data_IF_138666018261
#
_entry.id   IF_138666018261
#
_cell.length_a   1.000
_cell.length_b   1.000
_cell.length_c   1.000
_cell.angle_alpha   90.00
_cell.angle_beta   90.00
_cell.angle_gamma   90.00
#
_symmetry.space_group_name_H-M   'P 1'
#
loop_
_entity.id
_entity.type
_entity.pdbx_description
1 polymer ?
#
# COMPACT_ATOMS: atom_id res chain seq x y z
N UNK A 1 25.21 4.67 15.87
CA UNK A 1 23.81 5.24 16.62
C UNK A 1 22.82 5.53 15.43
N UNK A 2 21.70 4.81 15.31
CA UNK A 2 20.84 4.69 14.41
C UNK A 2 20.42 6.85 15.08
N UNK A 3 20.20 6.92 13.72
CA UNK A 3 19.64 8.25 13.61
C UNK A 3 17.81 8.37 13.75
N UNK A 4 17.41 8.87 14.44
CA UNK A 4 15.70 8.91 14.25
C UNK A 4 15.31 10.42 14.65
N UNK A 5 14.15 10.60 13.80
CA UNK A 5 13.76 12.49 13.64
C UNK A 5 12.82 12.30 14.64
N UNK A 6 12.79 12.56 16.00
CA UNK A 6 11.90 13.17 16.46
C UNK A 6 10.65 14.28 16.51
N UNK A 7 9.76 13.94 16.15
CA UNK A 7 8.48 14.91 16.01
C UNK A 7 7.83 15.03 17.44
N UNK A 8 7.28 16.13 18.10
CA UNK A 8 6.97 16.57 19.04
C UNK A 8 5.40 15.75 19.30
N UNK A 9 4.61 15.73 20.41
CA UNK A 9 4.03 14.39 20.39
C UNK A 9 4.44 12.86 21.39
N UNK A 10 3.04 12.20 21.42
CA UNK A 10 3.73 10.75 21.37
C UNK A 10 4.57 9.76 20.11
N UNK A 11 5.89 9.89 20.50
CA UNK A 11 7.14 10.28 19.63
C UNK A 11 7.01 9.14 18.63
N UNK A 12 6.96 9.70 17.14
CA UNK A 12 7.62 8.52 16.14
C UNK A 12 8.45 8.39 15.55
N UNK A 13 9.22 7.38 15.55
CA UNK A 13 10.45 6.90 14.82
C UNK A 13 10.24 5.87 13.46
N UNK A 14 10.93 6.75 12.28
CA UNK A 14 11.38 5.93 11.26
C UNK A 14 12.60 5.21 10.94
N UNK A 15 12.14 4.23 11.14
CA UNK A 15 13.82 3.34 10.90
C UNK A 15 14.38 3.45 9.64
N UNK A 16 15.41 3.69 9.46
CA UNK A 16 16.04 3.43 8.20
C UNK A 16 16.86 2.43 7.66
N UNK A 17 16.09 0.96 7.64
CA UNK A 17 16.68 -0.23 7.20
C UNK A 17 17.63 -0.90 8.43
N UNK A 18 17.35 -1.24 9.60
CA UNK A 18 18.21 -2.33 10.46
C UNK A 18 16.96 -2.55 11.61
N UNK A 19 16.43 -3.54 11.46
CA UNK A 19 15.14 -4.28 12.51
C UNK A 19 15.83 -3.34 14.03
N UNK A 20 16.61 -2.73 14.33
CA UNK A 20 16.59 -2.25 15.70
C UNK A 20 15.14 -0.85 15.88
N UNK A 21 14.43 -1.14 16.48
CA UNK A 21 13.16 -0.61 16.98
C UNK A 21 14.42 -0.17 18.09
N UNK A 22 13.85 1.50 19.15
CA UNK A 22 14.36 1.81 19.83
C UNK A 22 13.98 1.48 21.10
N UNK A 23 14.92 0.94 21.74
CA UNK A 23 15.05 0.41 23.32
C UNK A 23 14.68 0.74 24.03
N UNK A 24 14.18 2.47 24.53
CA UNK A 24 13.92 3.06 25.21
C UNK A 24 13.65 4.43 24.87
N UNK A 25 12.04 4.41 24.34
CA UNK A 25 11.13 5.65 24.27
C UNK A 25 9.87 5.46 25.69
N UNK A 26 9.04 6.33 24.88
CA UNK A 26 7.62 6.76 26.22
C UNK A 26 7.31 5.33 26.12
N UNK A 27 6.44 4.97 26.77
CA UNK A 27 5.21 4.08 26.32
C UNK A 27 4.18 4.95 25.35
N UNK A 28 3.40 4.33 24.16
CA UNK A 28 2.96 5.32 22.90
C UNK A 28 3.46 5.14 22.16
N UNK A 29 4.84 5.22 22.20
CA UNK A 29 5.48 5.13 20.77
C UNK A 29 5.43 5.03 19.81
N UNK A 30 5.60 4.82 18.50
CA UNK A 30 5.16 4.10 17.20
C UNK A 30 6.47 4.13 16.42
N UNK A 31 7.25 3.10 15.39
CA UNK A 31 7.88 2.70 14.73
C UNK A 31 7.76 2.38 13.40
N UNK A 32 8.26 2.99 12.77
CA UNK A 32 7.32 2.75 11.31
C UNK A 32 8.83 1.45 10.79
N UNK A 33 8.73 0.27 10.50
CA UNK A 33 10.01 -0.18 9.74
C UNK A 33 9.55 -0.78 8.66
N UNK A 34 10.90 -0.12 7.83
CA UNK A 34 10.56 -0.13 6.57
C UNK A 34 11.09 -1.57 5.60
N UNK A 35 11.49 -2.38 6.20
CA UNK A 35 11.82 -4.00 5.67
C UNK A 35 10.33 -4.59 6.01
N UNK A 36 9.58 -4.65 6.71
CA UNK A 36 8.00 -5.07 7.10
C UNK A 36 6.64 -4.49 6.41
N UNK A 37 7.25 -2.93 6.22
CA UNK A 37 6.28 -2.26 5.96
C UNK A 37 4.80 -1.62 6.98
N UNK A 38 5.78 -2.10 8.61
CA UNK A 38 4.62 -2.35 9.33
C UNK A 38 5.05 -1.01 10.66
N UNK A 39 3.60 -0.89 10.65
CA UNK A 39 3.81 0.08 11.80
C UNK A 39 3.89 -0.70 13.35
N UNK A 40 4.49 -0.15 14.13
CA UNK A 40 4.58 -1.14 15.37
C UNK A 40 4.16 0.04 16.77
N UNK A 41 3.99 -0.65 17.66
CA UNK A 41 3.42 0.78 18.85
C UNK A 41 4.27 -0.30 20.23
N UNK A 42 5.06 -0.07 20.84
CA UNK A 42 5.05 -0.07 22.21
C UNK A 42 4.38 0.28 23.30
N UNK A 43 4.08 -0.56 24.33
CA UNK A 43 3.16 -0.47 25.66
C UNK A 43 4.09 -0.14 26.74
N UNK A 44 5.32 -0.57 26.53
CA UNK A 44 6.43 -0.60 27.41
C UNK A 44 7.34 0.50 27.75
N UNK A 45 7.34 0.93 26.13
CA UNK A 45 9.04 2.06 26.39
C UNK A 45 9.84 1.61 25.45
N UNK A 46 9.95 0.41 24.94
CA UNK A 46 10.63 -0.28 23.91
C UNK A 46 11.18 -1.60 23.66
N UNK A 47 10.87 -2.37 24.55
CA UNK A 47 11.06 -3.60 25.01
C UNK A 47 10.23 -4.39 24.31
N UNK A 48 9.23 -3.94 24.16
CA UNK A 48 8.28 -4.93 22.98
C UNK A 48 7.45 -4.17 22.12
N UNK A 49 7.46 -4.34 20.59
CA UNK A 49 7.06 -3.97 19.82
C UNK A 49 5.77 -4.82 19.37
N UNK A 50 4.58 -4.98 19.55
CA UNK A 50 3.67 -5.93 18.67
C UNK A 50 3.69 -4.93 17.58
N UNK A 51 3.42 -5.44 16.01
CA UNK A 51 3.21 -5.04 14.96
C UNK A 51 1.10 -4.33 15.49
N UNK A 52 1.41 -3.14 15.46
CA UNK A 52 -0.12 -2.68 14.88
C UNK A 52 -1.07 -3.69 13.80
N UNK A 53 -1.95 -3.88 14.19
CA UNK A 53 -2.58 -4.80 13.11
C UNK A 53 -3.08 -3.63 11.83
N UNK A 54 -2.39 -4.23 10.51
CA UNK A 54 -1.81 -3.68 9.33
C UNK A 54 -3.21 -2.45 8.89
N UNK A 55 -2.94 -0.95 9.13
CA UNK A 55 -3.52 -0.63 8.83
C UNK A 55 -2.80 -0.33 7.46
N UNK A 56 -2.68 -1.19 6.27
CA UNK A 56 -1.95 -0.88 5.27
C UNK A 56 -2.45 0.36 4.96
N UNK A 57 -1.34 1.21 4.37
CA UNK A 57 -1.50 2.85 4.12
C UNK A 57 -2.87 2.76 3.41
N UNK A 58 -3.82 2.03 2.58
CA UNK A 58 -4.81 2.24 1.73
C UNK A 58 -5.76 2.15 3.07
N UNK A 59 -6.19 3.43 3.09
CA UNK A 59 -7.83 3.49 4.16
C UNK A 59 -8.58 3.15 2.97
N UNK A 60 -8.94 1.91 3.05
CA UNK A 60 -10.41 1.33 2.63
C UNK A 60 -11.50 1.91 3.32
N UNK A 61 -12.05 3.32 2.57
CA UNK A 61 -13.43 3.48 3.34
C UNK A 61 -14.38 2.81 4.13
N UNK A 62 -15.32 2.83 4.85
CA UNK A 62 -16.09 1.57 5.12
C UNK A 62 -17.04 1.38 4.04
N UNK A 63 -17.28 -0.22 4.09
CA UNK A 63 -18.08 -1.26 3.20
C UNK A 63 -17.37 -0.96 1.88
N UNK A 64 -16.01 -0.67 1.31
CA UNK A 64 -15.18 -1.28 0.56
C UNK A 64 -14.22 -2.30 0.45
N UNK A 65 -13.58 -3.07 -0.27
CA UNK A 65 -12.99 -4.24 0.02
C UNK A 65 -11.72 -3.67 -0.74
N UNK A 66 -10.43 -4.21 -0.13
CA UNK A 66 -8.92 -3.99 -0.47
C UNK A 66 -8.66 -5.49 -0.99
N UNK A 67 -8.06 -5.33 -2.31
CA UNK A 67 -7.49 -6.49 -2.86
C UNK A 67 -6.56 -7.34 -2.26
N UNK A 68 -5.55 -6.92 -0.67
CA UNK A 68 -4.25 -6.51 -0.71
C UNK A 68 -3.28 -6.57 -1.58
N UNK A 69 -1.82 -6.58 -1.12
CA UNK A 69 -1.18 -6.51 -2.00
C UNK A 69 -0.86 -7.37 -3.46
N UNK A 70 -0.17 -7.04 -3.99
CA UNK A 70 -0.14 -7.74 -6.10
C UNK A 70 0.76 -7.12 -6.68
N UNK A 71 2.09 -8.44 -6.69
CA UNK A 71 2.91 -7.98 -7.18
C UNK A 71 2.62 -7.68 -8.80
N UNK A 72 4.02 -7.19 -9.68
CA UNK A 72 3.51 -7.52 -10.95
C UNK A 72 3.21 -8.84 -11.94
N UNK A 73 2.75 -8.52 -12.89
CA UNK A 73 1.60 -9.29 -13.32
C UNK A 73 0.23 -8.53 -13.77
N UNK A 74 -0.56 -9.87 -14.31
CA UNK A 74 -2.06 -9.75 -14.47
C UNK A 74 -2.67 -10.62 -13.87
N UNK A 75 -3.66 -9.92 -12.86
CA UNK A 75 -4.61 -10.20 -11.56
C UNK A 75 -5.93 -9.96 -11.82
N UNK A 76 -6.68 -10.96 -11.98
CA UNK A 76 -8.59 -10.68 -11.43
C UNK A 76 -8.39 -10.58 -9.87
N UNK A 77 -8.88 -9.09 -9.94
CA UNK A 77 -9.27 -8.28 -8.74
C UNK A 77 -10.61 -9.07 -8.34
N UNK A 78 -11.34 -8.85 -9.17
CA UNK A 78 -12.86 -8.96 -9.14
C UNK A 78 -13.28 -9.57 -10.24
N UNK A 79 -13.93 -11.43 -10.29
CA UNK A 79 -14.41 -11.65 -11.70
C UNK A 79 -15.80 -11.77 -11.98
N UNK A 80 -16.57 -10.68 -11.46
CA UNK A 80 -17.85 -10.33 -11.51
C UNK A 80 -17.91 -8.81 -11.20
N UNK A 81 -19.03 -8.23 -12.00
CA UNK A 81 -19.51 -6.76 -11.94
C UNK A 81 -19.45 -6.40 -10.58
N UNK A 82 -18.95 -4.85 -10.50
CA UNK A 82 -18.84 -4.12 -9.03
C UNK A 82 -18.20 -3.16 -9.48
N UNK A 83 -18.16 -2.42 -8.02
CA UNK A 83 -17.35 -0.79 -8.31
C UNK A 83 -15.94 -0.40 -8.09
N UNK A 84 -15.10 0.31 -8.78
CA UNK A 84 -13.70 0.81 -8.65
C UNK A 84 -13.68 1.76 -8.18
N UNK A 85 -13.64 1.95 -6.84
CA UNK A 85 -12.45 2.77 -6.19
C UNK A 85 -11.79 3.94 -6.53
N UNK A 86 -10.56 2.45 -6.38
CA UNK A 86 -9.47 3.69 -6.57
C UNK A 86 -8.06 2.38 -6.01
N UNK A 87 -6.92 3.01 -6.27
CA UNK A 87 -5.81 2.25 -6.62
C UNK A 87 -4.75 2.99 -5.74
N UNK A 88 -4.00 2.05 -5.23
CA UNK A 88 -2.05 2.66 -4.66
C UNK A 88 -1.64 1.68 -5.05
N UNK A 89 0.01 2.32 -5.43
CA UNK A 89 0.99 2.11 -5.94
C UNK A 89 2.67 1.71 -4.90
N UNK A 90 2.56 1.18 -4.27
CA UNK A 90 3.67 0.62 -3.65
C UNK A 90 5.51 0.57 -4.52
N UNK A 91 6.43 1.41 -4.19
CA UNK A 91 7.43 0.70 -5.05
C UNK A 91 8.98 0.70 -4.20
N UNK A 92 10.26 0.41 -4.64
CA UNK A 92 11.45 0.56 -3.75
C UNK A 92 12.08 1.96 -4.29
N UNK A 93 11.41 2.84 -5.43
CA UNK A 93 11.89 3.93 -6.03
C UNK A 93 13.06 3.37 -6.61
N UNK A 94 12.82 2.50 -6.70
CA UNK A 94 14.77 1.57 -8.05
C UNK A 94 13.96 1.79 -9.50
N UNK A 95 12.89 1.40 -10.22
CA UNK A 95 12.26 1.17 -10.93
C UNK A 95 10.80 1.78 -11.49
N UNK A 96 10.85 2.07 -12.36
CA UNK A 96 9.31 2.50 -13.32
C UNK A 96 8.27 1.65 -12.57
N UNK A 97 7.06 2.13 -12.14
CA UNK A 97 6.19 1.33 -12.09
C UNK A 97 4.90 1.61 -12.50
N UNK A 98 4.45 0.86 -13.62
CA UNK A 98 3.19 1.15 -14.86
C UNK A 98 2.08 0.28 -14.17
N UNK A 99 0.83 0.81 -13.78
CA UNK A 99 -0.38 -0.11 -13.83
C UNK A 99 -1.38 0.36 -14.39
N UNK A 100 -2.37 -0.76 -14.85
CA UNK A 100 -3.55 -0.41 -16.01
C UNK A 100 -4.98 -1.58 -15.48
N UNK A 101 -6.13 -0.70 -15.01
CA UNK A 101 -7.11 -1.78 -14.60
C UNK A 101 -7.69 -1.82 -15.87
N UNK A 102 -8.70 -2.89 -16.23
CA UNK A 102 -9.69 -3.00 -17.09
C UNK A 102 -10.92 -3.19 -16.42
N UNK A 103 -12.29 -3.56 -16.94
CA UNK A 103 -13.56 -3.39 -16.85
C UNK A 103 -13.66 -5.03 -17.46
N UNK A 104 -12.94 -6.15 -16.76
CA UNK A 104 -12.91 -7.42 -17.67
C UNK A 104 -12.70 -8.32 -16.37
N UNK A 105 -13.18 -10.10 -16.64
CA UNK A 105 -12.59 -10.89 -15.33
C UNK A 105 -11.92 -12.05 -16.25
N UNK A 106 -11.18 -11.69 -18.20
CA UNK A 106 -10.91 -12.53 -18.82
C UNK A 106 -10.09 -12.09 -19.70
N UNK A 107 -10.12 -10.77 -19.85
CA UNK A 107 -9.41 -9.66 -20.81
C UNK A 107 -8.96 -9.13 -20.80
N UNK A 108 -7.83 -8.15 -20.70
CA UNK A 108 -6.97 -7.08 -20.02
C UNK A 108 -7.02 -6.22 -21.36
N UNK A 109 -8.14 -5.63 -22.05
CA UNK A 109 -7.98 -5.13 -23.42
C UNK A 109 -9.44 -4.63 -23.63
N UNK A 110 -10.47 -4.34 -22.95
CA UNK A 110 -11.69 -3.50 -23.21
C UNK A 110 -12.33 -3.47 -21.49
N UNK A 111 -13.31 -2.54 -21.48
CA UNK A 111 -13.06 -1.16 -21.34
C UNK A 111 -12.91 -0.49 -19.24
N UNK A 112 -11.83 -0.63 -18.98
CA UNK A 112 -11.83 1.18 -17.81
C UNK A 112 -10.37 1.22 -17.83
N UNK A 113 -9.75 2.44 -18.19
CA UNK A 113 -8.65 2.54 -18.20
C UNK A 113 -7.80 3.87 -17.28
N UNK A 114 -8.36 3.57 -16.23
CA UNK A 114 -7.18 4.54 -15.13
C UNK A 114 -5.96 3.94 -15.65
N UNK A 115 -5.03 4.48 -16.07
CA UNK A 115 -3.58 3.98 -16.01
C UNK A 115 -2.65 5.23 -14.99
N UNK A 116 -2.07 4.50 -13.92
CA UNK A 116 -1.24 5.16 -13.08
C UNK A 116 0.68 5.02 -13.64
N UNK A 117 1.43 5.80 -13.48
CA UNK A 117 3.01 5.68 -13.62
C UNK A 117 3.26 6.66 -12.11
N UNK A 118 4.17 5.63 -11.82
CA UNK A 118 5.13 5.78 -10.57
C UNK A 118 6.41 5.88 -11.22
N UNK A 119 6.97 7.24 -11.24
CA UNK A 119 8.72 6.77 -11.74
C UNK A 119 9.37 6.54 -10.57
N UNK A 120 10.38 5.91 -11.53
CA UNK A 120 11.82 5.53 -10.90
C UNK A 120 12.13 7.03 -10.02
N UNK A 121 12.51 7.08 -8.85
CA UNK A 121 12.62 7.69 -7.90
C UNK A 121 11.80 8.34 -6.62
N UNK A 122 10.48 7.69 -6.90
CA UNK A 122 9.19 8.02 -6.25
C UNK A 122 8.91 6.75 -5.38
N UNK A 123 8.76 6.75 -4.29
CA UNK A 123 8.54 5.33 -3.34
C UNK A 123 6.98 4.82 -3.64
N UNK A 124 5.82 5.66 -3.98
CA UNK A 124 4.29 5.28 -4.08
C UNK A 124 3.78 6.47 -4.96
N UNK A 125 2.45 6.08 -5.57
CA UNK A 125 1.62 7.03 -5.95
C UNK A 125 0.24 5.96 -5.92
N UNK A 126 -0.43 6.85 -6.11
CA UNK A 126 -2.02 6.62 -6.03
C UNK A 126 -3.45 7.42 -6.17
N UNK A 127 -4.55 6.76 -6.99
CA UNK A 127 -5.84 7.58 -6.60
C UNK A 127 -7.06 6.87 -6.23
N UNK A 128 -7.79 7.72 -4.79
CA UNK A 128 -8.84 7.26 -4.60
C UNK A 128 -10.04 7.61 -4.96
N UNK A 129 -11.44 7.40 -4.76
CA UNK A 129 -12.99 8.55 -4.83
C UNK A 129 -13.26 8.51 -6.50
N UNK A 130 -12.17 7.34 -7.17
CA UNK A 130 -12.99 7.22 -8.90
C UNK A 130 -13.93 6.78 -8.76
N UNK A 131 -15.09 6.19 -8.28
CA UNK A 131 -16.18 5.39 -8.03
C UNK A 131 -16.89 4.99 -9.46
N UNK A 132 -15.96 3.86 -10.11
CA UNK A 132 -16.77 3.84 -11.64
C UNK A 132 -17.02 2.34 -11.48
N UNK A 133 -18.06 1.83 -12.61
CA UNK A 133 -18.69 0.87 -12.53
C UNK A 133 -17.92 0.03 -13.59
N UNK A 134 -18.06 -0.88 -13.19
CA UNK A 134 -17.19 -2.23 -13.98
C UNK A 134 -18.10 -3.57 -14.18
N UNK A 135 -18.40 -4.07 -15.10
CA UNK A 135 -20.24 -5.08 -15.67
C UNK A 135 -19.47 -6.03 -15.46
N UNK A 136 -18.22 -6.35 -15.80
CA UNK A 136 -17.69 -7.40 -16.56
C UNK A 136 -16.32 -8.17 -15.39
N UNK A 137 -15.95 -7.42 -14.68
CA UNK A 137 -15.15 -7.53 -13.45
C UNK A 137 -13.48 -6.55 -13.59
N UNK A 138 -12.67 -6.64 -12.56
CA UNK A 138 -11.58 -5.97 -12.79
C UNK A 138 -10.68 -6.77 -12.66
N UNK A 139 -9.57 -6.41 -13.65
CA UNK A 139 -8.45 -6.71 -13.67
C UNK A 139 -7.33 -5.61 -13.35
N UNK A 140 -6.03 -5.80 -12.63
CA UNK A 140 -4.78 -5.53 -12.77
C UNK A 140 -4.08 -5.89 -13.57
N UNK A 141 -3.46 -5.29 -14.42
CA UNK A 141 -2.13 -5.50 -14.89
C UNK A 141 -1.17 -4.18 -14.45
N UNK A 142 -0.22 -5.00 -13.94
CA UNK A 142 1.23 -4.29 -13.11
C UNK A 142 2.13 -4.49 -13.43
N UNK A 143 3.41 -3.43 -14.25
CA UNK A 143 4.83 -3.60 -14.62
C UNK A 143 5.25 -2.98 -13.90
N UNK A 144 6.93 -3.71 -13.82
CA UNK A 144 7.79 -2.84 -13.17
C UNK A 144 8.59 -4.23 -12.30
N UNK A 145 9.53 -3.86 -11.43
CA UNK A 145 10.33 -4.52 -10.95
C UNK A 145 10.19 -3.71 -9.25
N UNK A 146 9.91 -4.94 -8.55
CA UNK A 146 9.54 -4.41 -6.76
C UNK A 146 8.46 -4.02 -6.81
N UNK A 147 7.56 -3.81 -8.09
CA UNK A 147 5.87 -2.73 -7.81
C UNK A 147 4.80 -3.56 -7.23
N UNK A 148 4.35 -3.02 -6.17
CA UNK A 148 2.99 -3.40 -5.58
C UNK A 148 2.08 -3.02 -5.25
N UNK A 149 0.71 -3.36 -6.09
CA UNK A 149 -0.49 -2.35 -6.22
C UNK A 149 -1.92 -2.74 -5.72
N UNK A 150 -2.81 -2.45 -4.81
CA UNK A 150 -3.54 -2.44 -3.89
C UNK A 150 -4.84 -1.70 -4.56
N UNK A 151 -5.83 -2.47 -4.56
CA UNK A 151 -6.95 -2.29 -5.58
C UNK A 151 -8.07 -1.99 -4.20
N UNK A 152 -9.10 -0.54 -4.39
CA UNK A 152 -9.83 -0.77 -3.51
C UNK A 152 -11.21 -0.43 -4.48
N UNK A 153 -12.33 -1.92 -3.97
CA UNK A 153 -13.08 -2.48 -5.20
C UNK A 153 -14.80 -2.45 -4.19
N UNK A 154 -15.76 -2.78 -4.72
CA UNK A 154 -17.15 -3.06 -3.90
C UNK A 154 -17.93 -4.39 -5.41
#
# INVERSE_FOLDING_TARGET
>A
MADYVRLTGTPHYIGAASDTKPTSCPSGSRCYEHDTKKWYITYDGGTNWPAMATQDATVTPAGWTNSGEKASGTTVIKASGGMLHGILIETDGSNTVTYQLYDDSTSASNPVTPALKVAGGDDSGGFLGLDVNCSAGIVLVLSGVSGVGTVTYK
#
